data_IF_932438118552
#
_entry.id   IF_932438118552
#
_cell.length_a   1.000
_cell.length_b   1.000
_cell.length_c   1.000
_cell.angle_alpha   90.00
_cell.angle_beta   90.00
_cell.angle_gamma   90.00
#
_symmetry.space_group_name_H-M   'P 1'
#
loop_
_entity.id
_entity.type
_entity.pdbx_description
1 polymer ?
#
# COMPACT_ATOMS: atom_id res chain seq x y z
N UNK A 1 -37.17 -5.08 -16.85
CA UNK A 1 -35.63 -5.81 -16.62
C UNK A 1 -34.99 -5.64 -15.37
N UNK A 2 -34.67 -6.39 -13.97
CA UNK A 2 -34.40 -5.64 -12.98
C UNK A 2 -32.79 -5.64 -13.07
N UNK A 3 -32.72 -4.51 -12.64
CA UNK A 3 -30.91 -4.37 -12.58
C UNK A 3 -30.40 -5.39 -11.56
N UNK A 4 -29.53 -6.33 -12.72
CA UNK A 4 -28.52 -7.16 -11.84
C UNK A 4 -27.99 -6.34 -10.98
N UNK A 5 -27.28 -6.77 -9.17
CA UNK A 5 -27.03 -6.23 -8.73
C UNK A 5 -25.87 -6.65 -8.36
N UNK A 6 -24.82 -6.25 -9.53
CA UNK A 6 -23.20 -6.60 -9.66
C UNK A 6 -22.21 -6.11 -8.49
N UNK A 7 -22.82 -5.24 -7.39
CA UNK A 7 -21.64 -4.86 -6.22
C UNK A 7 -22.62 -6.14 -5.55
N UNK A 8 -23.33 -6.58 -5.11
CA UNK A 8 -24.38 -7.91 -4.30
C UNK A 8 -23.06 -9.11 -4.72
N UNK A 9 -23.01 -9.43 -6.19
CA UNK A 9 -22.74 -10.57 -6.06
C UNK A 9 -21.16 -10.71 -5.58
N UNK A 10 -20.53 -9.30 -5.85
CA UNK A 10 -18.92 -9.21 -5.68
C UNK A 10 -18.66 -9.29 -3.87
N UNK A 11 -19.51 -8.68 -3.13
CA UNK A 11 -19.79 -8.24 -2.17
C UNK A 11 -19.90 -10.10 -1.47
N UNK A 12 -21.00 -10.60 -1.98
CA UNK A 12 -21.23 -12.53 -2.00
C UNK A 12 -19.84 -13.12 -2.05
N UNK A 13 -19.17 -12.84 -2.81
CA UNK A 13 -18.40 -13.62 -3.44
C UNK A 13 -16.99 -13.22 -2.54
N UNK A 14 -16.63 -12.01 -1.64
CA UNK A 14 -15.48 -12.14 -1.11
C UNK A 14 -15.69 -12.41 0.23
N UNK A 15 -17.11 -12.12 0.54
CA UNK A 15 -17.22 -13.03 1.98
C UNK A 15 -17.63 -14.61 2.04
N UNK A 16 -18.10 -15.07 0.79
CA UNK A 16 -17.53 -16.40 0.41
C UNK A 16 -16.11 -17.18 0.59
N UNK A 17 -15.43 -15.96 -0.27
CA UNK A 17 -14.24 -16.54 0.02
C UNK A 17 -13.32 -16.14 1.57
N UNK A 18 -13.42 -15.24 2.48
CA UNK A 18 -13.27 -15.04 3.45
C UNK A 18 -13.53 -16.32 4.42
N UNK A 19 -15.29 -16.42 4.34
CA UNK A 19 -15.42 -17.68 5.19
C UNK A 19 -14.90 -19.03 4.82
N UNK A 20 -14.31 -19.09 3.80
CA UNK A 20 -13.90 -20.49 2.95
C UNK A 20 -12.33 -20.59 3.58
N UNK A 21 -11.25 -19.32 3.46
CA UNK A 21 -10.18 -19.27 4.16
C UNK A 21 -9.89 -19.55 5.35
N UNK A 22 -11.43 -18.89 6.77
CA UNK A 22 -11.57 -19.01 8.19
C UNK A 22 -11.66 -20.62 8.20
N UNK A 23 -12.78 -20.94 7.75
CA UNK A 23 -12.96 -22.75 8.03
C UNK A 23 -11.76 -23.42 7.39
N UNK A 24 -11.07 -22.97 6.22
CA UNK A 24 -9.74 -24.19 5.79
C UNK A 24 -8.62 -23.69 6.91
N UNK A 25 -8.54 -22.79 7.88
CA UNK A 25 -7.57 -22.25 9.09
C UNK A 25 -7.58 -23.16 9.99
N UNK A 26 -9.62 -23.27 10.51
CA UNK A 26 -10.27 -23.72 11.69
C UNK A 26 -9.97 -25.35 11.41
N UNK A 27 -10.00 -25.85 10.26
CA UNK A 27 -9.68 -27.35 9.77
C UNK A 27 -8.27 -27.80 9.44
N UNK A 28 -7.16 -27.10 9.45
CA UNK A 28 -6.01 -26.91 9.92
C UNK A 28 -5.76 -27.25 11.01
N UNK A 29 -6.78 -26.78 12.16
CA UNK A 29 -6.91 -26.95 13.51
C UNK A 29 -5.50 -26.58 14.03
N UNK A 30 -5.09 -26.87 14.72
CA UNK A 30 -4.21 -27.14 16.16
C UNK A 30 -2.59 -27.02 15.90
N UNK A 31 -2.45 -27.17 13.92
CA UNK A 31 -1.55 -26.69 13.32
C UNK A 31 -1.14 -25.29 14.00
N UNK A 32 -0.19 -25.09 15.01
CA UNK A 32 0.35 -23.49 14.93
C UNK A 32 -0.08 -21.91 13.63
N UNK A 33 -0.94 -21.24 14.18
CA UNK A 33 -1.17 -20.36 13.10
C UNK A 33 0.32 -19.86 12.35
N UNK A 34 0.81 -20.59 11.59
CA UNK A 34 1.75 -20.16 10.80
C UNK A 34 1.29 -18.96 10.67
N UNK A 35 1.42 -17.62 10.97
CA UNK A 35 1.12 -16.42 10.58
C UNK A 35 2.24 -15.83 9.29
N UNK A 36 1.26 -16.84 8.29
CA UNK A 36 1.91 -16.15 6.75
C UNK A 36 1.39 -14.44 6.17
N UNK A 37 3.29 -14.41 6.31
CA UNK A 37 3.32 -12.52 5.42
C UNK A 37 2.86 -13.23 3.66
N UNK A 38 3.14 -14.25 3.63
CA UNK A 38 2.47 -14.34 1.83
C UNK A 38 1.00 -14.50 1.81
N UNK A 39 0.52 -15.32 2.68
CA UNK A 39 -0.92 -15.25 2.66
C UNK A 39 -1.67 -14.10 2.33
N UNK A 40 -1.43 -13.35 3.78
CA UNK A 40 -2.47 -12.02 3.69
C UNK A 40 -1.94 -10.78 2.91
N UNK A 41 -0.32 -10.84 2.60
CA UNK A 41 -0.01 -9.81 1.46
C UNK A 41 -0.97 -9.98 -0.24
N UNK A 42 -1.11 -11.93 -0.94
CA UNK A 42 -1.70 -12.33 -1.62
C UNK A 42 -3.26 -11.79 -1.51
N UNK A 43 -4.20 -12.00 -0.42
CA UNK A 43 -4.80 -11.81 0.08
C UNK A 43 -5.75 -10.33 -0.67
N UNK A 44 -4.23 -9.79 0.20
CA UNK A 44 -4.53 -8.20 0.27
C UNK A 44 -4.61 -7.45 -1.91
N UNK A 45 -3.19 -8.54 -2.28
CA UNK A 45 -3.12 -7.86 -3.80
C UNK A 45 -4.54 -8.15 -4.82
N UNK A 46 -5.04 -9.36 -4.20
CA UNK A 46 -6.30 -9.79 -4.94
C UNK A 46 -7.55 -8.94 -4.55
N UNK A 47 -7.82 -8.47 -3.36
CA UNK A 47 -8.69 -7.49 -3.00
C UNK A 47 -8.36 -5.78 -3.76
N UNK A 48 -7.09 -5.78 -3.76
CA UNK A 48 -6.54 -4.38 -4.43
C UNK A 48 -7.09 -4.60 -5.64
N UNK A 49 -6.85 -5.54 -6.50
CA UNK A 49 -7.39 -5.37 -7.95
C UNK A 49 -8.85 -5.70 -8.06
N UNK A 50 -9.81 -6.11 -7.57
CA UNK A 50 -10.89 -6.02 -7.60
C UNK A 50 -11.41 -4.96 -6.76
N UNK A 51 -11.27 -3.99 -6.38
CA UNK A 51 -11.34 -2.58 -6.17
C UNK A 51 -11.47 -2.80 -4.57
N UNK A 52 -11.47 -3.26 -3.66
CA UNK A 52 -12.07 -4.06 -2.38
C UNK A 52 -11.21 -3.24 -1.63
N UNK A 53 -10.80 -2.11 -1.33
CA UNK A 53 -9.97 -1.14 -0.35
C UNK A 53 -9.88 -1.48 0.60
N UNK A 54 -10.80 -1.28 1.62
CA UNK A 54 -11.02 -1.82 3.02
C UNK A 54 -10.42 -3.05 3.28
N UNK A 55 -11.06 -4.07 2.76
CA UNK A 55 -10.68 -5.19 2.56
C UNK A 55 -9.03 -5.66 2.16
N UNK A 56 -8.70 -5.23 1.19
CA UNK A 56 -7.07 -4.83 0.82
C UNK A 56 -6.22 -4.43 2.25
N UNK A 57 -6.58 -3.22 2.63
CA UNK A 57 -5.95 -2.42 3.44
C UNK A 57 -5.98 -3.24 4.62
N UNK A 58 -7.06 -3.67 4.90
CA UNK A 58 -7.35 -4.83 6.61
C UNK A 58 -5.89 -6.07 6.26
N UNK A 59 -6.04 -7.05 5.16
CA UNK A 59 -5.02 -7.72 4.72
C UNK A 59 -3.45 -7.22 4.45
N UNK A 60 -3.11 -6.19 4.38
CA UNK A 60 -2.14 -5.60 4.36
C UNK A 60 -1.23 -5.06 5.72
N UNK A 61 -2.49 -5.07 6.20
CA UNK A 61 -2.26 -4.63 7.78
C UNK A 61 -1.45 -5.99 8.47
N UNK A 62 -2.67 -6.98 8.32
CA UNK A 62 -2.17 -8.16 8.99
C UNK A 62 -0.73 -8.60 8.58
N UNK A 63 -0.55 -8.33 7.47
CA UNK A 63 0.86 -8.65 6.72
C UNK A 63 1.55 -7.52 7.41
N UNK A 64 1.72 -6.68 7.20
CA UNK A 64 2.60 -5.53 8.36
C UNK A 64 3.04 -6.13 9.92
N UNK A 65 2.03 -6.10 10.06
CA UNK A 65 2.29 -7.39 12.06
C UNK A 65 3.08 -8.11 11.69
N UNK A 66 2.94 -8.48 10.73
CA UNK A 66 3.74 -9.97 11.11
C UNK A 66 5.01 -10.01 10.94
N UNK A 67 5.23 -9.26 9.60
CA UNK A 67 6.31 -8.41 9.27
C UNK A 67 6.88 -8.11 10.27
N UNK A 68 6.76 -6.62 10.69
CA UNK A 68 7.01 -6.28 11.71
C UNK A 68 8.09 -6.52 13.15
N UNK A 69 7.07 -8.00 13.62
CA UNK A 69 7.52 -8.61 14.39
C UNK A 69 8.49 -9.35 14.25
N UNK A 70 8.25 -10.24 13.04
CA UNK A 70 9.51 -11.11 12.57
C UNK A 70 10.59 -10.11 12.05
N UNK A 71 10.81 -9.08 11.64
CA UNK A 71 11.67 -7.93 10.90
C UNK A 71 12.27 -8.85 10.11
N UNK A 72 11.30 -9.13 9.20
CA UNK A 72 11.31 -9.48 7.50
C UNK A 72 11.23 -7.70 6.73
N UNK A 73 12.28 -7.39 6.08
CA UNK A 73 12.54 -6.04 6.00
C UNK A 73 12.11 -5.54 4.54
N UNK A 74 12.28 -6.52 3.58
CA UNK A 74 11.82 -6.56 2.65
C UNK A 74 10.01 -6.32 2.33
N UNK A 75 9.69 -7.14 3.13
CA UNK A 75 7.66 -7.73 3.13
C UNK A 75 7.71 -6.41 3.87
N UNK A 76 7.89 -6.22 4.97
CA UNK A 76 7.34 -4.40 5.43
C UNK A 76 7.40 -3.66 4.68
N UNK A 77 8.72 -3.41 3.60
CA UNK A 77 8.98 -2.23 2.95
C UNK A 77 7.40 -2.48 2.21
N UNK A 78 7.08 -3.42 1.50
CA UNK A 78 6.48 -3.85 0.47
C UNK A 78 5.07 -3.42 0.68
N UNK A 79 4.93 -3.77 2.38
CA UNK A 79 3.26 -3.86 3.38
C UNK A 79 3.38 -2.20 3.14
N UNK A 80 3.90 -1.66 3.45
CA UNK A 80 4.14 -0.16 3.81
C UNK A 80 4.08 0.52 2.25
N UNK A 81 4.35 0.07 1.21
CA UNK A 81 4.17 0.84 0.09
C UNK A 81 2.68 0.82 -0.39
N UNK A 82 2.01 -0.72 -0.45
CA UNK A 82 0.63 -0.96 -0.67
C UNK A 82 -0.10 -0.30 -0.26
N UNK A 83 0.17 -0.37 1.18
CA UNK A 83 -0.96 0.92 2.07
C UNK A 83 -0.74 1.89 1.73
N UNK A 84 -0.06 2.92 1.60
CA UNK A 84 0.21 3.79 0.85
C UNK A 84 -0.60 4.09 -0.03
N UNK A 85 -0.23 3.46 -1.22
CA UNK A 85 -1.10 3.30 -2.38
C UNK A 85 -2.77 3.17 -2.14
N UNK A 86 -3.17 1.93 -1.06
CA UNK A 86 -4.30 1.88 -1.14
C UNK A 86 -4.98 3.01 0.12
N UNK A 87 -4.61 3.92 0.48
CA UNK A 87 -4.76 5.11 1.21
C UNK A 87 -4.81 6.45 0.01
N UNK A 88 -4.08 6.61 -0.76
CA UNK A 88 -4.18 7.56 -1.67
C UNK A 88 -5.19 7.03 -2.57
N UNK A 89 -5.39 5.87 -3.12
CA UNK A 89 -6.82 5.30 -3.82
C UNK A 89 -8.06 5.85 -3.14
N UNK A 90 -8.19 5.44 -1.67
CA UNK A 90 -9.46 5.83 -0.73
C UNK A 90 -9.19 7.54 -0.41
N UNK A 91 -8.60 8.11 -1.02
CA UNK A 91 -8.85 9.71 -1.08
C UNK A 91 -8.43 10.14 0.15
N UNK A 92 -7.23 8.87 1.18
CA UNK A 92 -6.85 9.92 2.32
C UNK A 92 -5.29 9.84 2.51
N UNK A 93 -4.72 10.60 1.56
CA UNK A 93 -3.18 10.99 1.68
C UNK A 93 -2.43 11.29 2.43
N UNK A 94 -3.18 11.93 3.77
CA UNK A 94 -2.68 12.09 4.82
C UNK A 94 -2.44 10.90 5.78
N UNK A 95 -2.79 9.92 5.55
CA UNK A 95 -2.86 8.70 6.32
C UNK A 95 -1.32 7.98 4.80
N UNK A 96 -1.58 8.02 3.43
CA UNK A 96 -0.46 7.15 3.37
C UNK A 96 0.61 8.28 3.06
N UNK A 97 0.73 9.07 3.41
CA UNK A 97 2.16 10.05 4.02
C UNK A 97 2.72 9.31 5.12
N UNK A 98 2.18 9.15 6.27
CA UNK A 98 2.71 8.06 7.44
C UNK A 98 3.17 7.10 6.95
N UNK A 99 2.75 5.98 6.01
CA UNK A 99 2.65 4.77 5.07
C UNK A 99 4.42 5.23 4.58
N UNK A 100 4.70 5.49 3.90
CA UNK A 100 5.48 6.20 2.83
C UNK A 100 6.65 6.68 3.08
N UNK A 101 6.35 7.43 4.53
CA UNK A 101 7.64 7.66 5.93
C UNK A 101 8.10 6.46 6.42
N UNK A 102 6.71 5.87 6.99
CA UNK A 102 7.53 4.65 7.43
C UNK A 102 8.11 3.53 6.30
N UNK A 103 7.90 3.52 5.51
CA UNK A 103 8.93 2.39 4.09
C UNK A 103 9.98 2.92 4.24
N UNK A 104 10.07 4.14 3.75
CA UNK A 104 11.45 4.87 4.12
C UNK A 104 12.21 4.96 4.92
N UNK A 105 11.59 4.43 6.32
CA UNK A 105 12.39 4.62 7.92
C UNK A 105 13.16 3.36 7.80
N UNK A 106 12.57 1.93 6.74
CA UNK A 106 12.58 0.30 6.65
C UNK A 106 14.42 0.40 7.04
N UNK A 107 14.90 -0.31 7.65
CA UNK A 107 16.60 -0.50 7.02
C UNK A 107 16.85 -1.76 5.86
N UNK A 108 17.76 -0.97 5.14
CA UNK A 108 18.18 -1.98 3.74
C UNK A 108 17.40 -1.72 2.67
N UNK A 109 16.36 -0.43 2.72
CA UNK A 109 15.71 0.22 1.42
C UNK A 109 17.30 0.82 0.61
N UNK A 110 16.79 -0.19 -0.42
CA UNK A 110 17.98 0.44 -1.68
C UNK A 110 17.54 1.82 -2.26
N UNK A 111 18.49 2.38 -2.94
CA UNK A 111 18.44 3.65 -3.37
C UNK A 111 17.12 4.11 -4.22
N UNK A 112 17.08 2.98 -5.79
CA UNK A 112 15.60 2.65 -6.05
C UNK A 112 13.99 2.72 -5.66
N UNK A 113 14.13 1.61 -4.82
CA UNK A 113 13.28 1.58 -4.11
C UNK A 113 12.77 3.11 -3.06
N UNK A 114 13.68 3.43 -2.24
CA UNK A 114 14.11 5.22 -1.87
C UNK A 114 13.14 6.03 -2.87
N UNK A 115 13.70 6.28 -4.05
CA UNK A 115 13.64 6.99 -5.09
C UNK A 115 11.91 7.34 -5.15
N UNK A 116 11.25 5.82 -5.75
CA UNK A 116 10.35 5.76 -5.73
C UNK A 116 9.34 6.21 -5.09
N UNK A 117 9.63 5.72 -3.73
CA UNK A 117 9.24 6.21 -2.08
C UNK A 117 9.10 7.48 -2.18
N UNK A 118 9.91 8.44 -2.47
CA UNK A 118 9.50 9.69 -2.11
C UNK A 118 9.08 10.58 -3.24
N UNK A 119 9.28 9.88 -4.39
CA UNK A 119 8.10 10.03 -5.22
C UNK A 119 6.27 9.80 -5.10
N UNK A 120 6.31 9.18 -4.85
CA UNK A 120 5.21 8.51 -4.14
C UNK A 120 4.79 9.50 -3.05
N UNK A 121 5.38 9.60 -1.85
CA UNK A 121 5.10 10.49 -0.54
C UNK A 121 5.24 12.19 -1.48
N UNK A 122 6.06 12.75 -2.14
CA UNK A 122 5.67 13.98 -3.23
C UNK A 122 4.25 14.26 -3.46
N UNK A 123 3.87 13.01 -3.80
CA UNK A 123 2.44 12.94 -4.79
C UNK A 123 1.58 13.11 -3.61
N UNK A 124 1.91 12.55 -2.64
CA UNK A 124 0.14 12.05 -1.28
C UNK A 124 0.20 14.04 -0.50
N UNK A 125 2.00 14.31 -0.76
CA UNK A 125 2.01 15.55 0.03
C UNK A 125 1.04 16.77 -1.09
N UNK A 126 0.90 16.88 -2.57
CA UNK A 126 0.66 17.62 -2.85
C UNK A 126 -1.14 17.73 -2.83
N UNK A 127 -0.98 16.16 -2.50
CA UNK A 127 -3.14 16.07 -2.53
C UNK A 127 -3.46 16.45 -0.83
N UNK A 128 -2.21 16.64 -0.28
CA UNK A 128 -2.93 17.23 1.57
C UNK A 128 -2.50 18.94 1.44
N UNK A 129 -1.77 19.12 -0.01
CA UNK A 129 -2.00 20.72 0.04
C UNK A 129 -0.71 21.15 0.74
N UNK A 130 0.25 20.31 0.66
CA UNK A 130 1.79 21.04 1.37
C UNK A 130 2.59 20.68 0.72
N UNK A 131 2.23 21.67 -0.34
CA UNK A 131 3.50 21.92 -1.47
C UNK A 131 4.87 22.64 -1.24
N UNK A 132 5.56 23.03 0.02
CA UNK A 132 6.75 22.40 0.51
C UNK A 132 7.17 21.28 0.56
N UNK A 133 6.95 20.40 1.08
CA UNK A 133 7.09 18.94 1.52
C UNK A 133 7.54 18.14 0.41
N UNK A 134 5.85 18.43 -0.56
CA UNK A 134 5.59 17.72 -1.99
C UNK A 134 7.26 18.15 -2.61
N UNK A 135 7.54 19.40 -2.78
CA UNK A 135 9.02 20.16 -3.48
C UNK A 135 9.80 19.54 -2.66
N UNK A 136 10.30 19.22 -1.92
CA UNK A 136 10.96 19.02 -1.02
C UNK A 136 11.50 17.56 -1.61
N UNK A 137 10.53 16.08 -1.56
CA UNK A 137 10.66 15.59 -2.06
C UNK A 137 10.69 15.04 -3.49
N UNK A 138 10.21 15.90 -4.30
CA UNK A 138 10.48 15.88 -6.01
C UNK A 138 12.42 16.41 -6.09
N UNK A 139 12.21 17.64 -5.32
CA UNK A 139 14.12 18.08 -5.42
C UNK A 139 15.07 16.86 -4.79
N UNK A 140 14.58 16.42 -4.13
CA UNK A 140 15.40 14.63 -3.85
C UNK A 140 15.60 14.00 -5.04
N UNK A 141 14.22 13.39 -5.39
CA UNK A 141 14.11 12.57 -6.41
C UNK A 141 15.00 13.22 -7.67
N UNK A 142 14.68 14.36 -8.21
CA UNK A 142 15.31 15.19 -9.26
C UNK A 142 17.26 14.97 -8.89
N UNK A 143 17.46 15.17 -8.03
CA UNK A 143 19.21 15.18 -7.36
C UNK A 143 19.73 13.72 -7.64
N UNK A 144 18.75 12.48 -7.52
CA UNK A 144 19.35 11.34 -8.39
C UNK A 144 19.25 11.05 -9.71
N UNK A 145 18.12 11.47 -9.91
CA UNK A 145 17.54 10.84 -12.13
C UNK A 145 16.75 11.80 -11.84
N UNK A 146 17.52 12.92 -12.46
CA UNK A 146 16.51 14.08 -13.26
C UNK A 146 15.10 13.25 -14.42
N UNK A 147 15.62 12.17 -14.85
CA UNK A 147 14.78 11.82 -15.81
C UNK A 147 13.85 10.48 -15.15
N UNK A 148 13.62 10.87 -13.48
CA UNK A 148 12.73 9.95 -13.07
C UNK A 148 10.86 10.30 -13.09
N UNK A 149 10.28 9.57 -13.81
CA UNK A 149 9.15 9.98 -14.48
C UNK A 149 8.68 11.36 -14.62
N UNK A 150 7.31 11.85 -14.33
CA UNK A 150 7.55 13.32 -14.34
C UNK A 150 7.69 14.09 -13.58
N UNK A 151 8.87 13.93 -12.67
CA UNK A 151 9.80 14.81 -11.52
C UNK A 151 10.30 16.19 -11.77
N UNK A 152 10.72 16.46 -12.84
CA UNK A 152 10.90 18.05 -13.94
C UNK A 152 9.52 18.79 -14.10
N UNK A 153 9.18 17.90 -14.58
CA UNK A 153 7.56 18.73 -14.36
C UNK A 153 6.64 19.08 -13.67
N UNK A 154 6.70 18.42 -12.49
CA UNK A 154 6.31 18.61 -11.18
C UNK A 154 6.49 19.07 -10.66
N UNK A 155 8.15 19.66 -10.21
CA UNK A 155 9.13 20.83 -9.64
C UNK A 155 8.71 22.38 -10.39
N UNK A 156 8.61 22.04 -11.60
CA UNK A 156 8.11 23.31 -12.39
C UNK A 156 6.87 23.91 -12.20
N UNK A 157 5.78 23.15 -11.95
CA UNK A 157 4.88 23.17 -11.58
C UNK A 157 4.46 23.58 -9.86
N UNK A 158 5.64 23.46 -8.86
CA UNK A 158 5.55 23.68 -7.59
C UNK A 158 6.13 24.74 -7.52
N UNK A 159 7.15 25.37 -8.38
CA UNK A 159 8.16 26.34 -8.08
C UNK A 159 7.05 28.01 -8.96
N UNK A 160 5.98 27.20 -9.11
CA UNK A 160 5.46 29.20 -9.82
C UNK A 160 4.50 29.68 -8.81
#
# INVERSE_FOLDING_TARGET
PAPTPAPQVAAEGVAALTEVFDEFKQELGAVEEVEDIETHYNLGIAFKEMELLDEAISEFQKAFKIAEKQKTYPSLIQCCTLLGLCFMDKGMPQVAVRWYERALAVPGLDTESATALRYDLGLAHEQTGNRKAALDCFLEVYGINIDFRDVSERIRVLQQ
#
